data_IF_173797084134
#
_entry.id   IF_173797084134
#
_cell.length_a   1.000
_cell.length_b   1.000
_cell.length_c   1.000
_cell.angle_alpha   90.00
_cell.angle_beta   90.00
_cell.angle_gamma   90.00
#
_symmetry.space_group_name_H-M   'P 1'
#
loop_
_entity.id
_entity.type
_entity.pdbx_description
1 polymer ?
#
# COMPACT_ATOMS: atom_id res chain seq x y z
N UNK A 1 -36.15 -5.12 -36.92
CA UNK A 1 -34.22 -4.88 -36.48
C UNK A 1 -34.32 -3.94 -34.98
N UNK A 2 -34.36 -5.25 -34.35
CA UNK A 2 -34.22 -4.10 -32.54
C UNK A 2 -32.75 -3.75 -32.54
N UNK A 3 -32.85 -2.52 -32.22
CA UNK A 3 -31.72 -2.01 -31.20
C UNK A 3 -31.17 -2.26 -30.23
N UNK A 4 -30.52 -3.19 -30.34
CA UNK A 4 -29.43 -3.59 -29.14
C UNK A 4 -28.77 -2.46 -28.63
N UNK A 5 -29.55 -1.72 -27.80
CA UNK A 5 -29.17 -0.13 -27.14
C UNK A 5 -27.62 -0.30 -26.50
N UNK A 6 -26.72 0.48 -27.22
CA UNK A 6 -25.62 0.14 -26.76
C UNK A 6 -25.21 -0.20 -24.84
N UNK A 7 -24.40 -1.12 -24.84
CA UNK A 7 -24.97 -1.40 -23.79
C UNK A 7 -23.32 -0.56 -22.92
N UNK A 8 -23.94 0.46 -21.89
CA UNK A 8 -22.87 1.60 -20.91
C UNK A 8 -21.96 0.72 -20.55
N UNK A 9 -20.68 0.45 -20.38
CA UNK A 9 -19.91 -0.10 -20.29
C UNK A 9 -19.48 0.81 -19.00
N UNK A 10 -19.35 0.26 -17.72
CA UNK A 10 -18.52 1.03 -16.51
C UNK A 10 -17.24 1.09 -16.88
N UNK A 11 -16.59 1.47 -15.50
CA UNK A 11 -15.50 2.13 -15.77
C UNK A 11 -14.52 1.29 -14.43
N UNK A 12 -13.42 1.03 -14.32
CA UNK A 12 -12.19 0.48 -12.96
C UNK A 12 -11.72 1.65 -12.89
N UNK A 13 -11.50 1.80 -11.30
CA UNK A 13 -10.37 2.61 -11.26
C UNK A 13 -9.92 1.72 -9.90
N UNK A 14 -8.31 2.15 -10.49
CA UNK A 14 -7.02 1.29 -9.41
C UNK A 14 -6.44 2.71 -8.34
N UNK A 15 -7.10 2.59 -7.18
CA UNK A 15 -7.18 3.92 -6.60
C UNK A 15 -6.06 3.86 -5.12
N UNK A 16 -4.39 4.54 -5.30
CA UNK A 16 -3.97 4.75 -3.98
C UNK A 16 -4.55 5.02 -2.93
N UNK A 17 -5.00 4.40 -1.84
CA UNK A 17 -5.19 5.04 -0.42
C UNK A 17 -4.59 5.59 0.46
N UNK A 18 -3.02 5.07 -0.02
CA UNK A 18 -2.56 6.10 0.88
C UNK A 18 -1.66 5.23 1.99
N UNK A 19 -0.27 5.53 3.14
CA UNK A 19 0.10 4.48 3.54
C UNK A 19 -0.68 4.20 4.54
N UNK A 20 -2.03 4.16 5.17
CA UNK A 20 -2.62 3.88 6.05
C UNK A 20 -3.40 5.28 7.49
N UNK A 21 -2.56 6.54 7.18
CA UNK A 21 -3.75 7.54 7.49
C UNK A 21 -4.80 7.41 6.49
N UNK A 22 -6.12 7.73 6.92
CA UNK A 22 -7.06 8.17 5.82
C UNK A 22 -6.95 9.67 5.19
N UNK A 23 -5.95 10.72 5.59
CA UNK A 23 -6.41 11.84 5.49
C UNK A 23 -5.29 12.25 4.24
N UNK A 24 -4.54 10.89 4.07
CA UNK A 24 -2.93 10.66 2.83
C UNK A 24 -4.40 9.92 1.65
N UNK A 25 -4.92 10.14 1.59
CA UNK A 25 -5.70 9.76 0.24
C UNK A 25 -5.67 11.22 -0.59
N UNK A 26 -5.67 10.76 -2.05
CA UNK A 26 -5.94 11.97 -2.40
C UNK A 26 -7.33 12.20 -2.88
N UNK A 27 -7.53 13.55 -3.11
CA UNK A 27 -9.06 14.12 -3.32
C UNK A 27 -9.78 13.55 -4.53
N UNK A 28 -8.47 13.29 -5.27
CA UNK A 28 -9.35 12.36 -6.36
C UNK A 28 -9.85 11.14 -6.22
N UNK A 29 -8.98 10.63 -5.54
CA UNK A 29 -9.15 8.74 -4.71
C UNK A 29 -10.45 8.86 -4.06
N UNK A 30 -10.31 9.88 -2.77
CA UNK A 30 -11.48 10.00 -1.93
C UNK A 30 -12.90 10.21 -2.88
N UNK A 31 -12.96 10.99 -3.58
CA UNK A 31 -14.32 11.23 -4.59
C UNK A 31 -14.51 9.90 -5.13
N UNK A 32 -14.01 9.46 -5.97
CA UNK A 32 -14.32 8.20 -6.32
C UNK A 32 -14.54 6.67 -5.23
N UNK A 33 -14.08 6.72 -4.19
CA UNK A 33 -14.31 6.06 -3.61
C UNK A 33 -16.06 6.56 -3.05
N UNK A 34 -16.18 7.35 -2.80
CA UNK A 34 -17.54 7.62 -2.23
C UNK A 34 -18.44 7.07 -3.19
N UNK A 35 -17.94 7.94 -4.67
CA UNK A 35 -18.64 7.96 -6.03
C UNK A 35 -18.87 6.39 -6.47
N UNK A 36 -18.10 5.71 -5.90
CA UNK A 36 -17.90 4.14 -6.61
C UNK A 36 -19.82 3.40 -6.17
N UNK A 37 -19.76 2.49 -7.04
CA UNK A 37 -20.98 1.23 -7.15
C UNK A 37 -20.67 -0.67 -6.26
N UNK A 38 -19.30 -0.37 -6.53
CA UNK A 38 -18.17 -1.50 -6.44
C UNK A 38 -17.34 -1.39 -5.59
N UNK A 39 -16.41 -1.45 -4.17
CA UNK A 39 -14.99 -1.56 -4.14
C UNK A 39 -15.04 -2.83 -3.33
N UNK A 40 -13.50 -2.94 -4.08
CA UNK A 40 -12.99 -4.14 -3.62
C UNK A 40 -11.06 -3.55 -3.69
N UNK A 41 -11.56 -3.99 -1.92
CA UNK A 41 -9.84 -3.77 -1.04
C UNK A 41 -9.04 -4.55 -0.57
N UNK A 42 -7.87 -4.04 -1.00
CA UNK A 42 -6.82 -4.34 0.06
C UNK A 42 -6.48 -4.68 1.32
N UNK A 43 -5.87 -5.91 1.67
CA UNK A 43 -5.89 -6.15 3.34
C UNK A 43 -5.20 -5.13 3.85
N UNK A 44 -4.83 -4.04 3.58
CA UNK A 44 -3.93 -2.99 4.41
C UNK A 44 -4.15 -1.29 4.31
N UNK A 45 -5.80 -1.65 2.95
CA UNK A 45 -6.15 -0.24 3.64
C UNK A 45 -6.70 0.20 5.04
N UNK A 46 -6.68 1.51 5.10
CA UNK A 46 -7.53 1.86 6.45
C UNK A 46 -8.69 1.46 6.67
N UNK A 47 -9.30 1.52 8.02
CA UNK A 47 -10.64 0.50 8.41
C UNK A 47 -11.67 2.05 8.43
N UNK A 48 -11.14 3.46 8.75
CA UNK A 48 -11.90 4.30 8.59
C UNK A 48 -12.42 4.92 7.15
N UNK A 49 -11.34 4.64 6.24
CA UNK A 49 -11.70 4.59 4.73
C UNK A 49 -13.08 3.32 4.18
N UNK A 50 -12.72 2.03 4.52
CA UNK A 50 -13.70 1.34 4.29
C UNK A 50 -14.68 1.32 4.54
N UNK A 51 -15.00 2.03 6.05
CA UNK A 51 -16.51 2.24 6.98
C UNK A 51 -16.90 3.10 6.09
N UNK A 52 -16.48 4.54 5.46
CA UNK A 52 -16.92 5.20 4.87
C UNK A 52 -18.34 4.57 3.55
N UNK A 53 -17.83 3.20 2.77
CA UNK A 53 -18.11 2.91 2.40
C UNK A 53 -18.93 1.00 2.36
N UNK A 54 -19.24 1.01 3.31
CA UNK A 54 -18.87 -0.92 3.73
C UNK A 54 -19.89 -1.62 3.28
N UNK A 55 -20.99 -1.01 2.90
CA UNK A 55 -22.17 -1.69 2.24
C UNK A 55 -21.61 -1.93 0.29
N UNK A 56 -20.00 -1.37 -0.15
CA UNK A 56 -19.87 -0.98 -1.20
C UNK A 56 -18.92 -2.49 -1.34
N UNK A 57 -18.32 -2.40 -0.39
CA UNK A 57 -17.20 -3.48 -0.17
C UNK A 57 -17.70 -4.76 -0.89
N UNK A 58 -17.03 -5.42 -2.03
CA UNK A 58 -17.48 -7.09 -2.51
C UNK A 58 -16.71 -7.76 -2.28
N UNK A 59 -15.14 -7.70 -1.70
CA UNK A 59 -14.11 -8.65 -1.29
C UNK A 59 -12.84 -7.54 -0.49
N UNK A 60 -12.24 -8.12 0.13
CA UNK A 60 -11.04 -7.62 0.85
C UNK A 60 -10.34 -8.88 0.94
N UNK A 61 -8.82 -8.52 0.76
CA UNK A 61 -8.15 -9.72 0.73
C UNK A 61 -6.79 -9.14 0.30
N UNK A 62 -5.85 -10.38 0.65
CA UNK A 62 -3.99 -10.01 -0.11
C UNK A 62 -4.37 -10.38 -1.54
N UNK A 63 -3.92 -9.28 -2.29
CA UNK A 63 -3.68 -9.90 -3.88
C UNK A 63 -2.46 -10.67 -4.13
N UNK A 64 -2.54 -12.04 -4.17
CA UNK A 64 -1.69 -12.69 -4.64
C UNK A 64 -1.78 -13.35 -6.01
N UNK A 65 -0.84 -13.98 -6.75
CA UNK A 65 -1.50 -14.67 -8.15
C UNK A 65 -2.35 -15.06 -8.40
N UNK A 66 -3.05 -15.85 -7.14
CA UNK A 66 -4.40 -16.83 -7.42
C UNK A 66 -5.26 -15.25 -7.19
N UNK A 67 -5.64 -14.64 -6.29
CA UNK A 67 -6.92 -13.89 -5.61
C UNK A 67 -6.48 -12.73 -6.86
N UNK A 68 -5.85 -12.31 -7.35
CA UNK A 68 -5.35 -11.87 -8.58
C UNK A 68 -6.02 -11.95 -9.61
N UNK A 69 -6.03 -13.01 -10.01
CA UNK A 69 -7.34 -13.34 -11.60
C UNK A 69 -9.11 -13.38 -10.78
N UNK A 70 -9.34 -14.03 -9.69
CA UNK A 70 -10.31 -13.71 -9.05
C UNK A 70 -11.02 -12.12 -8.94
N UNK A 71 -10.07 -10.94 -8.40
CA UNK A 71 -10.22 -9.50 -8.00
C UNK A 71 -10.24 -8.91 -9.77
N UNK A 72 -9.42 -9.13 -10.91
CA UNK A 72 -9.19 -9.19 -12.21
C UNK A 72 -11.26 -9.33 -12.30
N UNK A 73 -11.53 -10.47 -12.60
CA UNK A 73 -12.50 -11.70 -12.79
C UNK A 73 -14.10 -10.22 -12.49
N UNK A 74 -13.79 -10.03 -11.49
CA UNK A 74 -15.15 -9.46 -10.31
C UNK A 74 -15.07 -8.05 -10.58
N UNK A 75 -13.82 -7.69 -10.74
CA UNK A 75 -13.99 -5.90 -11.71
C UNK A 75 -14.60 -5.94 -12.67
N UNK A 76 -14.44 -6.54 -13.82
CA UNK A 76 -14.25 -7.16 -15.10
C UNK A 76 -15.91 -7.04 -15.40
N UNK A 77 -16.87 -8.42 -14.10
CA UNK A 77 -17.92 -8.16 -14.17
C UNK A 77 -18.80 -7.41 -14.03
N UNK A 78 -18.46 -6.70 -13.02
CA UNK A 78 -19.49 -5.23 -12.30
C UNK A 78 -19.16 -4.04 -13.42
N UNK A 79 -17.65 -3.95 -13.99
CA UNK A 79 -18.11 -2.90 -14.68
C UNK A 79 -19.04 -3.52 -16.13
N UNK A 80 -18.85 -4.13 -16.65
CA UNK A 80 -20.04 -5.04 -17.76
C UNK A 80 -21.32 -5.04 -17.24
N UNK A 81 -21.43 -4.18 -16.10
CA UNK A 81 -22.75 -4.24 -15.69
C UNK A 81 -22.81 -2.48 -15.58
N UNK A 82 -22.11 -1.62 -16.12
CA UNK A 82 -22.35 -0.68 -16.35
C UNK A 82 -21.87 -0.12 -14.53
N UNK A 83 -21.40 -0.45 -13.88
CA UNK A 83 -21.05 -0.36 -12.89
C UNK A 83 -19.37 0.66 -12.60
N UNK A 84 -19.41 1.65 -12.16
CA UNK A 84 -18.44 2.13 -11.76
C UNK A 84 -17.60 1.83 -9.84
N UNK A 85 -16.16 0.65 -10.78
CA UNK A 85 -15.60 -0.18 -9.64
C UNK A 85 -14.51 0.63 -8.71
N UNK A 86 -14.09 0.57 -7.73
CA UNK A 86 -13.14 1.03 -7.13
C UNK A 86 -12.25 -0.09 -6.60
N UNK A 87 -11.41 -0.25 -7.33
CA UNK A 87 -10.25 -1.18 -7.01
C UNK A 87 -9.01 -0.50 -5.85
N UNK A 88 -9.35 -0.70 -4.24
CA UNK A 88 -8.57 -0.18 -3.35
C UNK A 88 -7.10 -0.57 -3.18
N UNK A 89 -6.42 0.00 -3.17
CA UNK A 89 -4.89 -0.39 -3.01
C UNK A 89 -3.98 0.38 -2.16
N UNK A 90 -3.41 -0.20 -1.15
CA UNK A 90 -2.40 0.37 -0.05
C UNK A 90 -1.42 1.25 -0.95
N UNK A 91 -0.94 2.09 -0.13
CA UNK A 91 -0.10 3.37 -0.40
C UNK A 91 -0.62 3.36 -2.25
N UNK A 92 0.61 3.65 -3.35
CA UNK A 92 1.02 4.30 -4.65
C UNK A 92 0.14 2.47 -5.26
N UNK A 93 -0.75 2.62 -6.44
CA UNK A 93 -0.96 1.28 -7.55
C UNK A 93 0.42 0.75 -8.30
N UNK A 94 1.52 1.60 -8.35
CA UNK A 94 2.38 1.63 -9.41
C UNK A 94 3.30 1.32 -8.23
N UNK A 95 3.80 1.22 -7.10
CA UNK A 95 5.14 0.95 -6.30
C UNK A 95 4.99 -0.50 -5.53
N UNK A 96 5.29 -1.27 -6.07
CA UNK A 96 5.85 -2.90 -5.58
C UNK A 96 4.53 -3.57 -5.55
N UNK A 97 3.34 -3.60 -6.08
CA UNK A 97 2.18 -4.45 -5.98
C UNK A 97 1.90 -4.89 -7.26
N UNK A 98 0.44 -5.02 -7.04
CA UNK A 98 -0.08 -5.19 -8.65
C UNK A 98 -0.93 -4.95 -9.31
N UNK A 99 -0.78 -3.22 -8.86
CA UNK A 99 -2.26 -2.49 -9.41
C UNK A 99 -2.17 -2.00 -11.30
N UNK A 100 -1.09 -1.84 -11.86
CA UNK A 100 -0.57 -1.68 -13.57
C UNK A 100 -0.83 -3.20 -13.38
N UNK A 101 -0.94 -4.61 -13.27
CA UNK A 101 -0.90 -5.33 -14.07
C UNK A 101 -2.51 -5.78 -14.30
N UNK A 102 -3.41 -5.46 -12.70
CA UNK A 102 -4.56 -5.62 -12.70
C UNK A 102 -5.51 -4.98 -13.79
N UNK A 103 -4.56 -3.30 -13.93
CA UNK A 103 -5.35 -2.69 -14.55
C UNK A 103 -5.18 -2.88 -16.31
N UNK A 104 -4.41 -3.13 -16.48
CA UNK A 104 -4.08 -3.49 -17.98
C UNK A 104 -4.37 -4.93 -18.65
N UNK A 105 -5.21 -5.86 -17.59
CA UNK A 105 -5.52 -7.27 -17.36
C UNK A 105 -6.99 -6.55 -17.42
N UNK A 106 -7.62 -5.89 -17.07
CA UNK A 106 -8.81 -5.74 -17.14
C UNK A 106 -9.12 -4.83 -18.16
N UNK A 107 -8.51 -3.65 -19.02
CA UNK A 107 -8.23 -3.05 -20.37
C UNK A 107 -8.07 -4.21 -21.23
N UNK A 108 -7.34 -5.16 -21.01
CA UNK A 108 -7.37 -6.53 -22.17
C UNK A 108 -8.42 -7.25 -22.34
N UNK A 109 -9.93 -7.12 -21.22
CA UNK A 109 -10.89 -7.53 -21.53
C UNK A 109 -12.17 -6.83 -22.10
N UNK A 110 -11.51 -5.42 -22.57
CA UNK A 110 -12.27 -4.06 -23.06
C UNK A 110 -12.77 -3.29 -22.12
N UNK A 111 -12.60 -4.18 -20.84
CA UNK A 111 -13.20 -2.67 -19.76
C UNK A 111 -12.35 -1.23 -19.61
N UNK A 112 -13.06 0.25 -19.29
CA UNK A 112 -11.54 0.95 -19.38
C UNK A 112 -11.27 1.06 -18.03
N UNK A 113 -10.21 0.97 -17.52
CA UNK A 113 -9.59 1.33 -16.36
C UNK A 113 -8.68 2.79 -16.48
N UNK A 114 -7.96 2.91 -15.42
CA UNK A 114 -7.69 4.17 -14.89
C UNK A 114 -6.91 3.80 -13.73
N UNK A 115 -5.84 4.66 -13.65
CA UNK A 115 -4.66 4.11 -12.00
C UNK A 115 -4.91 5.69 -11.46
N UNK A 116 -5.33 5.86 -10.18
CA UNK A 116 -5.36 6.75 -9.51
C UNK A 116 -3.98 6.82 -8.63
N UNK A 117 -3.01 7.47 -8.81
CA UNK A 117 -1.70 7.43 -7.61
C UNK A 117 -1.92 7.93 -6.50
N UNK A 118 -1.44 7.34 -5.13
CA UNK A 118 -1.54 7.62 -3.88
C UNK A 118 -0.29 7.75 -3.47
N UNK A 119 -0.18 8.56 -2.26
CA UNK A 119 0.83 8.65 -0.90
C UNK A 119 1.06 7.62 -0.97
N UNK A 120 2.63 7.21 -1.68
CA UNK A 120 3.27 5.79 -0.98
C UNK A 120 3.76 5.87 0.81
N UNK A 121 4.33 4.61 1.41
CA UNK A 121 4.62 4.63 2.28
C UNK A 121 6.40 4.96 2.66
N UNK A 122 6.59 5.00 1.37
CA UNK A 122 8.13 5.63 1.54
C UNK A 122 7.86 7.23 1.77
N UNK A 123 7.09 7.75 0.83
CA UNK A 123 7.39 9.76 0.81
C UNK A 123 6.83 9.96 1.82
N UNK A 124 5.29 9.07 2.69
CA UNK A 124 4.87 9.35 3.82
C UNK A 124 5.61 9.20 5.28
N UNK A 125 6.44 8.42 5.03
CA UNK A 125 7.57 8.12 6.64
C UNK A 125 8.58 9.07 6.12
N UNK A 126 9.07 9.39 5.16
CA UNK A 126 10.17 10.35 5.19
C UNK A 126 9.40 11.55 5.32
N UNK A 127 8.50 12.15 5.01
CA UNK A 127 7.71 13.36 5.62
C UNK A 127 7.86 13.46 7.09
N UNK A 128 7.25 12.24 7.53
CA UNK A 128 6.93 12.50 9.12
C UNK A 128 8.19 12.46 9.87
N UNK A 129 9.26 11.64 9.31
CA UNK A 129 10.93 11.89 10.46
C UNK A 129 11.71 13.33 9.77
N UNK A 130 10.95 14.21 8.92
CA UNK A 130 11.86 14.91 8.63
C UNK A 130 12.67 14.39 7.47
N UNK A 131 12.83 13.80 6.59
CA UNK A 131 14.38 13.27 6.38
C UNK A 131 14.19 13.24 4.82
N UNK A 132 14.94 14.15 4.06
CA UNK A 132 15.37 13.94 2.67
C UNK A 132 15.74 12.92 1.70
N UNK A 133 14.17 12.26 0.90
CA UNK A 133 13.82 10.86 0.13
C UNK A 133 15.39 11.32 -0.70
N UNK A 134 15.81 12.57 -1.35
CA UNK A 134 17.08 12.97 -2.45
C UNK A 134 17.44 14.30 -2.05
N UNK A 135 18.90 14.12 -1.69
CA UNK A 135 19.75 15.28 -1.62
C UNK A 135 21.07 15.64 -2.66
N UNK A 136 21.17 16.92 -3.26
CA UNK A 136 22.38 17.15 -4.11
C UNK A 136 22.69 16.35 -5.04
N UNK A 137 21.16 15.80 -5.82
CA UNK A 137 20.89 15.25 -7.07
C UNK A 137 21.40 13.70 -7.01
N UNK A 138 21.68 13.10 -5.95
CA UNK A 138 21.31 11.87 -5.61
C UNK A 138 20.71 10.97 -5.85
N UNK A 139 21.31 9.66 -7.18
CA UNK A 139 20.39 8.71 -7.57
C UNK A 139 19.43 8.24 -6.18
N UNK A 140 18.30 7.60 -6.37
CA UNK A 140 17.43 6.99 -5.17
C UNK A 140 17.06 5.64 -6.11
N UNK A 141 17.59 4.84 -5.12
CA UNK A 141 17.33 3.42 -5.88
C UNK A 141 15.88 2.71 -4.62
N UNK A 142 14.42 2.22 -5.33
CA UNK A 142 13.42 1.62 -4.75
C UNK A 142 13.38 -0.04 -4.73
N UNK A 143 13.55 -1.02 -4.04
CA UNK A 143 13.69 -2.57 -3.63
C UNK A 143 12.42 -2.90 -3.01
N UNK A 144 12.67 -4.33 -2.96
CA UNK A 144 11.60 -4.89 -2.19
C UNK A 144 13.23 -6.19 -1.53
N UNK A 145 12.85 -5.97 -0.04
CA UNK A 145 13.35 -7.75 0.35
C UNK A 145 12.69 -8.84 0.12
N UNK A 146 12.95 -9.40 -0.67
CA UNK A 146 12.44 -10.93 -1.23
C UNK A 146 13.69 -11.09 -1.56
N UNK A 147 14.91 -12.03 -0.54
CA UNK A 147 15.09 -13.04 -0.64
C UNK A 147 15.18 -13.59 0.66
N UNK A 148 14.38 -14.71 0.67
CA UNK A 148 14.61 -15.82 2.17
C UNK A 148 14.04 -15.67 3.37
N UNK A 149 13.28 -14.70 3.25
CA UNK A 149 12.07 -14.11 4.58
C UNK A 149 11.53 -12.44 4.89
N UNK A 150 10.35 -13.04 4.90
CA UNK A 150 9.52 -12.06 4.94
C UNK A 150 9.98 -10.90 5.78
N UNK A 151 10.48 -9.78 5.21
CA UNK A 151 9.05 -8.08 4.77
C UNK A 151 9.15 -7.45 3.42
N UNK A 152 7.58 -7.06 3.67
CA UNK A 152 7.72 -6.38 2.56
C UNK A 152 7.93 -5.09 2.04
N UNK A 153 9.10 -4.32 2.52
CA UNK A 153 9.58 -3.28 2.01
C UNK A 153 10.85 -2.68 2.40
N UNK A 154 11.77 -2.20 1.67
CA UNK A 154 12.88 -1.86 1.68
C UNK A 154 13.44 -0.68 0.77
N UNK A 155 13.55 0.58 1.43
CA UNK A 155 13.79 1.43 0.81
C UNK A 155 15.58 2.05 1.27
N UNK A 156 15.91 2.25 0.09
CA UNK A 156 17.26 2.45 0.11
C UNK A 156 17.07 3.74 -0.17
N UNK A 157 17.75 4.76 0.64
CA UNK A 157 17.92 6.36 0.73
C UNK A 157 19.50 6.50 0.69
N UNK A 158 19.85 7.55 -0.39
CA UNK A 158 20.76 8.00 -0.46
C UNK A 158 22.01 8.18 0.40
N UNK A 159 23.47 7.88 -0.19
CA UNK A 159 24.34 7.52 0.64
C UNK A 159 25.18 9.09 1.85
N UNK A 160 24.84 8.63 3.14
CA UNK A 160 25.35 10.25 3.84
C UNK A 160 23.56 10.24 4.90
N UNK A 161 22.33 10.37 3.91
CA UNK A 161 21.40 10.50 4.62
C UNK A 161 20.86 10.64 5.77
N UNK A 162 21.24 9.07 6.89
CA UNK A 162 21.22 8.76 7.89
C UNK A 162 22.54 9.13 9.03
N UNK A 163 21.63 9.90 9.59
CA UNK A 163 22.24 10.57 11.54
C UNK A 163 21.31 9.66 12.01
N UNK A 164 21.16 8.76 13.09
CA UNK A 164 20.34 7.81 14.02
C UNK A 164 19.88 8.34 14.63
N UNK A 165 18.38 7.54 14.06
CA UNK A 165 17.11 7.52 14.54
C UNK A 165 16.49 6.27 14.60
N UNK A 166 16.37 5.95 16.01
CA UNK A 166 15.26 4.71 15.60
C UNK A 166 14.27 5.15 16.32
N UNK A 167 13.22 4.99 15.28
CA UNK A 167 11.85 5.16 15.63
C UNK A 167 11.27 3.58 15.93
N UNK A 168 10.34 3.33 16.93
CA UNK A 168 9.73 2.56 17.24
C UNK A 168 8.63 3.13 16.84
N UNK A 169 7.04 2.75 15.78
CA UNK A 169 6.18 3.00 15.73
C UNK A 169 5.30 3.82 14.83
N UNK A 170 5.62 3.52 13.80
CA UNK A 170 5.00 4.92 12.00
C UNK A 170 3.65 5.00 12.88
N UNK A 171 2.63 4.57 13.33
CA UNK A 171 1.18 5.08 13.26
C UNK A 171 0.29 4.16 14.36
N UNK A 172 1.31 3.57 15.51
CA UNK A 172 0.50 3.25 16.74
C UNK A 172 -0.06 1.87 16.27
N UNK A 173 0.70 0.96 15.27
CA UNK A 173 0.39 -0.29 14.62
C UNK A 173 1.22 -1.34 15.27
N UNK A 174 2.50 -1.07 15.41
CA UNK A 174 3.71 -2.04 16.01
C UNK A 174 4.67 -2.09 14.90
N UNK A 175 4.42 -0.77 14.06
CA UNK A 175 6.38 -1.16 12.94
C UNK A 175 7.23 -1.07 13.52
N UNK A 176 8.50 -1.80 13.18
CA UNK A 176 9.73 -1.64 13.68
C UNK A 176 10.20 -1.12 12.41
N UNK A 177 10.98 -0.15 12.47
CA UNK A 177 11.93 0.38 11.68
C UNK A 177 13.85 -0.29 11.94
N UNK A 178 14.32 -0.66 11.22
CA UNK A 178 15.53 -1.09 10.96
C UNK A 178 16.25 -0.47 10.33
N UNK A 179 17.77 -0.09 10.86
CA UNK A 179 18.82 0.91 10.16
C UNK A 179 19.96 -0.31 10.24
N UNK A 180 20.38 -0.11 9.08
CA UNK A 180 21.19 -1.38 8.73
C UNK A 180 22.65 -0.91 7.56
N UNK A 181 23.55 -1.74 7.48
CA UNK A 181 24.58 -1.39 6.03
C UNK A 181 24.42 -2.57 5.08
N UNK A 182 23.65 -2.79 4.36
CA UNK A 182 23.67 -3.96 3.31
C UNK A 182 24.91 -3.72 2.52
N UNK A 183 26.21 -4.41 2.48
CA UNK A 183 27.05 -4.20 2.26
C UNK A 183 28.18 -2.95 2.53
N UNK A 184 28.16 -2.31 3.16
CA UNK A 184 28.87 -1.17 3.87
C UNK A 184 28.54 0.25 3.56
N UNK A 185 27.23 0.04 3.16
CA UNK A 185 26.76 1.60 2.95
C UNK A 185 25.52 1.78 3.76
N UNK A 186 25.29 2.82 4.02
CA UNK A 186 24.12 3.63 4.84
C UNK A 186 22.57 3.37 4.19
N UNK A 187 21.77 2.61 4.76
CA UNK A 187 20.23 2.69 4.18
C UNK A 187 19.72 2.73 5.36
N UNK A 188 18.30 3.51 5.37
CA UNK A 188 17.36 3.28 6.49
C UNK A 188 16.19 2.45 5.79
N UNK A 189 15.83 1.09 6.83
CA UNK A 189 14.60 0.27 6.10
C UNK A 189 13.72 0.83 6.69
N UNK A 190 12.13 0.53 6.16
CA UNK A 190 11.20 0.74 6.81
C UNK A 190 10.57 -0.32 6.69
N UNK A 191 10.06 -1.42 7.64
CA UNK A 191 9.21 -2.73 7.94
C UNK A 191 8.59 -2.16 8.59
N UNK A 192 6.92 -2.44 7.53
CA UNK A 192 5.80 -2.53 7.72
C UNK A 192 5.13 -3.51 8.61
N UNK A 193 4.89 -4.13 9.39
CA UNK A 193 4.26 -5.47 10.08
C UNK A 193 2.76 -5.23 10.11
N UNK A 194 2.16 -6.31 10.02
CA UNK A 194 0.82 -6.30 10.38
C UNK A 194 0.52 -6.57 11.39
N UNK A 195 0.26 -5.86 12.62
CA UNK A 195 -0.71 -6.37 14.36
C UNK A 195 -1.55 -7.40 13.84
N UNK A 196 -1.06 -8.71 14.65
CA UNK A 196 -1.55 -9.38 14.72
C UNK A 196 -2.52 -9.29 15.79
N UNK A 197 -3.56 -10.10 15.75
CA UNK A 197 -4.70 -9.95 16.88
C UNK A 197 -4.31 -10.49 18.06
N UNK A 198 -3.87 -9.90 19.52
CA UNK A 198 -4.09 -10.19 20.99
C UNK A 198 -3.45 -11.81 21.48
N UNK A 199 -2.30 -11.77 21.67
CA UNK A 199 -1.90 -12.58 22.53
C UNK A 199 -1.88 -12.24 23.66
N UNK A 200 -2.97 -11.82 24.85
CA UNK A 200 -3.30 -12.08 26.41
C UNK A 200 -2.06 -13.10 27.22
N UNK A 201 -1.05 -12.41 27.32
CA UNK A 201 -0.36 -13.51 28.32
C UNK A 201 0.47 -12.13 29.32
N UNK A 202 0.69 -12.33 30.64
CA UNK A 202 0.72 -12.36 31.61
C UNK A 202 1.53 -10.73 31.90
N UNK A 203 1.16 -10.42 33.53
CA UNK A 203 1.61 -9.34 34.03
C UNK A 203 2.93 -9.67 34.02
N UNK A 204 4.12 -8.71 34.17
CA UNK A 204 5.07 -8.64 33.87
C UNK A 204 6.40 -7.18 33.87
N UNK A 205 6.00 -6.90 35.12
CA UNK A 205 7.04 -5.38 35.12
C UNK A 205 8.55 -5.91 34.68
N UNK A 206 9.08 -4.89 33.12
CA UNK A 206 10.33 -5.24 32.89
C UNK A 206 10.21 -4.23 31.92
N UNK A 207 11.07 -2.87 31.83
CA UNK A 207 12.86 -2.83 32.29
C UNK A 207 13.30 -2.88 31.02
N UNK A 208 13.96 -1.95 30.36
CA UNK A 208 14.39 -1.37 28.95
C UNK A 208 15.73 -2.43 29.08
N UNK A 209 16.04 -2.96 28.31
CA UNK A 209 17.61 -3.93 27.74
C UNK A 209 17.81 -3.18 26.86
N UNK A 210 18.92 -2.11 27.09
CA UNK A 210 19.96 -1.64 25.99
C UNK A 210 21.48 -2.18 26.25
N UNK A 211 21.17 -3.35 25.18
CA UNK A 211 22.31 -4.01 24.44
C UNK A 211 23.10 -3.07 23.76
N UNK A 212 24.28 -2.45 24.45
CA UNK A 212 25.05 -1.73 23.69
C UNK A 212 26.14 -2.79 23.28
N UNK A 213 26.33 -2.88 21.93
CA UNK A 213 27.26 -4.12 21.44
C UNK A 213 28.86 -2.95 20.96
N UNK A 214 29.45 -2.94 21.88
CA UNK A 214 31.18 -2.37 21.65
C UNK A 214 31.86 -3.37 20.60
N UNK A 215 32.75 -2.75 19.75
CA UNK A 215 32.92 -3.27 19.16
C UNK A 215 34.64 -2.91 19.28
N UNK A 216 35.79 -3.57 19.39
CA UNK A 216 36.92 -3.34 19.81
C UNK A 216 37.29 -4.21 17.93
#
# INVERSE_FOLDING_TARGET
>A
MEDKGAVVLGKVYVVGAGPGDPELITLRGFFLLLSADVVISASLVSRELLDLVREKVVWEGRLTGETHREVVELAVRHAAEGRTVVVLKNGDPTLFGRGVALCREVEARGVPCEIIPGVSSLTAAAAKYKIPITEGGRPLLLTTARSGGDPDVVVFMPEGSAVGLVVEDLYGAGEKVYHGRPRGRPALVFILRRKERDLLLGEGRGGYIQEETQHS
#
